data_IF_068241748506
#
_entry.id   IF_068241748506
#
_cell.length_a   1.000
_cell.length_b   1.000
_cell.length_c   1.000
_cell.angle_alpha   90.00
_cell.angle_beta   90.00
_cell.angle_gamma   90.00
#
_symmetry.space_group_name_H-M   'P 1'
#
loop_
_entity.id
_entity.type
_entity.pdbx_description
1 polymer ?
#
# COMPACT_ATOMS: atom_id res chain seq x y z
N UNK A 1 -15.38 -41.17 91.42
CA UNK A 1 -14.71 -39.86 90.90
C UNK A 1 -14.99 -40.02 89.87
N UNK A 2 -15.09 -39.15 88.58
CA UNK A 2 -15.16 -38.47 87.26
C UNK A 2 -13.60 -38.77 86.60
N UNK A 3 -13.59 -39.50 86.30
CA UNK A 3 -13.02 -39.12 84.70
C UNK A 3 -13.78 -39.33 83.40
N UNK A 4 -13.69 -37.83 82.94
CA UNK A 4 -14.10 -38.27 81.18
C UNK A 4 -13.19 -37.91 80.21
N UNK A 5 -12.96 -38.90 79.38
CA UNK A 5 -12.05 -38.56 78.09
C UNK A 5 -12.92 -39.07 76.80
N UNK A 6 -13.89 -38.22 76.55
CA UNK A 6 -13.71 -37.61 75.27
C UNK A 6 -13.52 -38.57 73.87
N UNK A 7 -14.20 -39.61 73.30
CA UNK A 7 -13.34 -39.95 71.93
C UNK A 7 -13.95 -38.46 71.12
N UNK A 8 -13.14 -38.58 70.23
CA UNK A 8 -13.04 -37.77 68.77
C UNK A 8 -13.30 -38.71 67.34
N UNK A 9 -14.24 -38.60 67.24
CA UNK A 9 -14.62 -39.27 65.68
C UNK A 9 -14.93 -38.20 64.88
N UNK A 10 -13.24 -38.17 63.59
CA UNK A 10 -13.38 -37.51 62.93
C UNK A 10 -14.35 -37.92 61.59
N UNK A 11 -15.23 -37.26 61.31
CA UNK A 11 -16.53 -37.21 60.34
C UNK A 11 -15.29 -36.70 59.16
N UNK A 12 -15.15 -37.57 57.98
CA UNK A 12 -14.86 -37.19 56.80
C UNK A 12 -16.38 -36.86 56.15
N UNK A 13 -16.27 -35.02 55.74
CA UNK A 13 -17.15 -34.69 54.85
C UNK A 13 -16.65 -34.88 53.44
N UNK A 14 -17.29 -35.39 52.93
CA UNK A 14 -17.11 -35.37 50.98
C UNK A 14 -17.98 -34.16 50.81
N UNK A 15 -17.74 -33.27 50.84
CA UNK A 15 -17.94 -32.33 50.05
C UNK A 15 -17.88 -32.43 48.30
N UNK A 16 -19.21 -33.20 48.08
CA UNK A 16 -19.72 -33.28 46.69
C UNK A 16 -20.02 -31.94 46.53
N UNK A 17 -19.37 -31.10 45.77
CA UNK A 17 -19.93 -29.85 44.94
C UNK A 17 -20.75 -30.05 43.82
N UNK A 18 -21.93 -30.26 44.22
CA UNK A 18 -22.81 -30.08 43.23
C UNK A 18 -23.14 -28.40 42.42
N UNK A 19 -21.54 -28.09 41.47
CA UNK A 19 -22.78 -27.01 41.19
C UNK A 19 -23.41 -26.83 40.79
N UNK A 20 -24.75 -25.93 40.80
CA UNK A 20 -25.66 -26.22 40.63
C UNK A 20 -25.68 -25.24 38.87
N UNK A 21 -25.54 -26.30 38.02
CA UNK A 21 -25.70 -25.74 36.41
C UNK A 21 -27.01 -24.80 35.85
N UNK A 22 -28.44 -25.15 36.95
CA UNK A 22 -29.82 -25.37 35.86
C UNK A 22 -30.18 -23.80 36.50
N UNK A 23 -29.42 -22.87 36.71
CA UNK A 23 -30.12 -21.53 37.45
C UNK A 23 -30.26 -20.21 36.48
N UNK A 24 -29.45 -20.41 35.56
CA UNK A 24 -29.15 -19.82 34.56
C UNK A 24 -29.42 -19.64 33.22
N UNK A 25 -30.22 -20.68 32.36
CA UNK A 25 -30.95 -20.83 31.23
C UNK A 25 -29.71 -21.03 30.19
N UNK A 26 -29.07 -21.43 30.61
CA UNK A 26 -27.94 -22.00 29.98
C UNK A 26 -27.38 -23.40 30.40
N UNK A 27 -27.33 -24.38 29.60
CA UNK A 27 -26.28 -25.79 30.12
C UNK A 27 -24.97 -25.34 29.41
N UNK A 28 -24.14 -25.40 30.09
CA UNK A 28 -22.54 -25.24 30.15
C UNK A 28 -22.32 -26.28 29.31
N UNK A 29 -21.37 -26.65 28.12
CA UNK A 29 -21.05 -28.37 28.24
C UNK A 29 -20.20 -28.55 28.96
N UNK A 30 -20.68 -30.50 29.05
CA UNK A 30 -20.32 -30.57 30.39
C UNK A 30 -19.29 -32.14 30.10
N UNK A 31 -19.28 -32.19 28.82
CA UNK A 31 -18.13 -33.16 27.87
C UNK A 31 -17.31 -32.47 27.76
N UNK A 32 -16.12 -33.52 26.66
CA UNK A 32 -14.82 -32.77 26.09
C UNK A 32 -15.61 -32.29 24.56
N UNK A 33 -14.98 -30.98 24.20
CA UNK A 33 -15.27 -30.41 23.33
C UNK A 33 -15.05 -31.05 21.66
N UNK A 34 -16.17 -30.85 20.89
CA UNK A 34 -16.02 -31.15 19.78
C UNK A 34 -16.00 -30.19 18.74
N UNK A 35 -15.49 -30.15 17.77
CA UNK A 35 -15.49 -29.33 16.22
C UNK A 35 -16.24 -30.43 15.18
N UNK A 36 -17.52 -29.88 14.65
CA UNK A 36 -17.94 -30.50 13.33
C UNK A 36 -17.79 -29.41 11.94
N UNK A 37 -17.64 -27.98 12.25
CA UNK A 37 -17.60 -27.47 10.73
C UNK A 37 -16.86 -26.13 11.17
N UNK A 38 -16.98 -25.26 10.36
CA UNK A 38 -16.48 -24.19 10.46
C UNK A 38 -17.28 -23.39 9.20
N UNK A 39 -18.50 -22.01 10.30
CA UNK A 39 -19.18 -21.49 8.79
C UNK A 39 -18.95 -19.75 8.71
N UNK A 40 -19.04 -19.65 7.38
CA UNK A 40 -19.38 -17.75 7.32
C UNK A 40 -20.38 -17.54 8.16
N UNK A 41 -20.30 -16.21 8.56
CA UNK A 41 -21.14 -15.29 9.50
C UNK A 41 -21.85 -14.45 8.38
N UNK A 42 -21.42 -14.42 7.10
CA UNK A 42 -21.84 -12.98 6.35
C UNK A 42 -21.12 -13.14 5.34
N UNK A 43 -21.59 -12.78 3.87
CA UNK A 43 -20.66 -12.64 2.65
C UNK A 43 -21.11 -11.09 1.92
N UNK A 44 -20.22 -10.40 1.45
CA UNK A 44 -20.56 -9.00 0.74
C UNK A 44 -20.84 -9.86 -0.75
N UNK A 45 -22.14 -9.69 -0.44
CA UNK A 45 -23.37 -9.27 -2.36
C UNK A 45 -22.43 -8.46 -3.24
N UNK A 46 -21.42 -8.65 -4.12
CA UNK A 46 -21.22 -7.57 -5.01
C UNK A 46 -22.29 -7.21 -6.08
N UNK A 47 -23.56 -7.97 -5.94
CA UNK A 47 -24.09 -7.59 -7.17
C UNK A 47 -25.08 -6.49 -6.97
N UNK A 48 -24.89 -5.37 -7.90
CA UNK A 48 -25.85 -4.69 -8.26
C UNK A 48 -27.44 -4.34 -8.50
N UNK A 49 -27.75 -4.21 -7.39
CA UNK A 49 -29.72 -3.94 -7.05
C UNK A 49 -30.01 -2.23 -7.72
N UNK A 50 -31.04 -2.31 -8.12
CA UNK A 50 -32.12 -1.16 -8.46
C UNK A 50 -32.93 -0.70 -7.66
N UNK A 51 -33.34 0.00 -7.20
CA UNK A 51 -34.56 1.03 -6.44
C UNK A 51 -35.13 1.50 -7.02
N UNK A 52 -36.28 1.52 -7.83
CA UNK A 52 -37.30 2.18 -8.56
C UNK A 52 -37.91 2.85 -7.09
N UNK A 53 -37.55 4.30 -7.06
CA UNK A 53 -38.71 5.00 -6.15
C UNK A 53 -39.07 5.87 -7.08
N UNK A 54 -40.91 5.92 -6.82
CA UNK A 54 -41.73 6.63 -7.54
C UNK A 54 -42.43 7.26 -6.86
N UNK A 55 -42.38 8.73 -6.77
CA UNK A 55 -42.63 9.73 -5.92
C UNK A 55 -44.06 10.74 -6.85
N UNK A 56 -44.96 11.56 -6.03
CA UNK A 56 -45.84 12.18 -6.36
C UNK A 56 -45.85 13.73 -6.03
N UNK A 57 -45.52 14.27 -7.06
CA UNK A 57 -46.13 16.11 -6.39
C UNK A 57 -47.41 16.18 -6.13
N UNK A 58 -47.81 17.53 -5.22
CA UNK A 58 -48.60 17.76 -4.99
C UNK A 58 -50.06 18.34 -6.11
N UNK A 59 -49.41 18.15 -7.76
CA UNK A 59 -50.35 18.28 -8.35
C UNK A 59 -50.40 16.76 -8.98
N UNK A 60 -50.15 15.83 -8.40
CA UNK A 60 -49.79 14.11 -9.14
C UNK A 60 -49.29 14.19 -10.32
N UNK A 61 -48.45 14.09 -10.22
CA UNK A 61 -47.07 14.32 -11.80
C UNK A 61 -46.02 13.31 -10.85
N UNK A 62 -45.64 12.40 -11.34
CA UNK A 62 -44.40 11.17 -11.31
C UNK A 62 -43.62 11.45 -11.53
N UNK A 63 -42.35 11.16 -10.23
CA UNK A 63 -40.95 11.68 -10.86
C UNK A 63 -40.50 9.86 -10.29
N UNK A 64 -39.43 9.78 -11.37
CA UNK A 64 -39.03 8.26 -11.08
C UNK A 64 -37.38 8.27 -10.64
N UNK A 65 -37.43 8.18 -9.63
CA UNK A 65 -35.83 8.11 -8.97
C UNK A 65 -35.21 6.54 -8.84
N UNK A 66 -33.80 5.92 -9.82
CA UNK A 66 -33.27 4.85 -9.57
C UNK A 66 -32.06 5.27 -9.02
N UNK A 67 -31.92 4.69 -7.80
CA UNK A 67 -31.18 4.29 -6.87
C UNK A 67 -30.45 2.98 -7.23
N UNK A 68 -29.06 2.88 -7.47
CA UNK A 68 -28.26 1.50 -7.61
C UNK A 68 -27.95 1.58 -5.80
N UNK A 69 -27.74 0.30 -5.44
CA UNK A 69 -26.72 -0.47 -4.51
C UNK A 69 -26.26 -1.54 -4.71
N UNK A 70 -25.38 -1.72 -3.98
CA UNK A 70 -23.96 -2.47 -4.13
C UNK A 70 -23.62 -2.75 -2.84
N UNK A 71 -22.52 -3.85 -2.63
CA UNK A 71 -21.37 -4.39 -2.22
C UNK A 71 -21.87 -4.55 -0.44
N UNK A 72 -23.21 -5.18 -0.52
CA UNK A 72 -24.45 -4.96 0.37
C UNK A 72 -23.97 -6.53 1.75
N UNK A 73 -23.37 -6.34 2.37
CA UNK A 73 -23.48 -7.23 4.19
C UNK A 73 -24.90 -8.34 3.97
N UNK A 74 -24.73 -9.58 3.62
CA UNK A 74 -25.73 -10.34 3.58
C UNK A 74 -25.37 -11.76 4.55
N UNK A 75 -26.66 -11.72 5.40
CA UNK A 75 -26.16 -13.18 6.07
C UNK A 75 -26.03 -14.35 5.18
N UNK A 76 -24.80 -15.20 5.61
CA UNK A 76 -24.09 -16.51 4.68
C UNK A 76 -24.04 -17.48 5.45
N UNK A 77 -24.44 -18.27 5.43
CA UNK A 77 -24.13 -19.76 6.24
C UNK A 77 -23.43 -21.30 5.53
N UNK A 78 -22.03 -20.99 5.38
CA UNK A 78 -21.79 -22.05 4.33
C UNK A 78 -20.27 -22.25 4.60
N UNK A 79 -19.94 -24.06 4.68
CA UNK A 79 -19.03 -24.57 5.70
C UNK A 79 -17.62 -24.06 4.98
N UNK A 80 -16.76 -23.76 5.90
CA UNK A 80 -15.44 -23.35 5.33
C UNK A 80 -14.45 -24.05 5.98
N UNK A 81 -13.02 -24.19 5.14
CA UNK A 81 -11.96 -24.73 6.08
C UNK A 81 -10.92 -23.63 6.47
N UNK A 82 -10.92 -22.40 5.65
CA UNK A 82 -10.34 -21.11 5.15
C UNK A 82 -10.64 -19.95 6.03
N UNK A 83 -10.29 -18.91 6.14
CA UNK A 83 -10.72 -17.63 7.07
C UNK A 83 -9.70 -16.75 6.94
N UNK A 84 -10.59 -15.66 6.85
CA UNK A 84 -9.70 -14.17 6.47
C UNK A 84 -9.60 -13.50 7.95
N UNK A 85 -8.43 -12.66 8.16
CA UNK A 85 -8.26 -11.86 9.28
C UNK A 85 -9.51 -11.06 9.24
N UNK A 86 -9.45 -10.33 10.55
CA UNK A 86 -10.48 -9.34 10.74
C UNK A 86 -12.71 -10.36 10.63
N UNK A 87 -12.66 -11.63 9.83
CA UNK A 87 -13.90 -11.69 9.80
C UNK A 87 -14.28 -12.31 10.97
N UNK A 88 -16.14 -12.89 10.84
CA UNK A 88 -16.09 -13.60 12.20
C UNK A 88 -16.68 -14.69 11.71
N UNK A 89 -16.45 -15.88 11.99
CA UNK A 89 -17.15 -17.31 11.68
C UNK A 89 -17.80 -17.61 12.67
N UNK A 90 -18.78 -18.89 12.13
CA UNK A 90 -19.45 -19.50 13.22
C UNK A 90 -18.62 -21.07 13.32
N UNK A 91 -18.46 -21.43 15.00
CA UNK A 91 -17.37 -22.93 14.76
C UNK A 91 -18.68 -23.53 15.24
N UNK A 92 -19.15 -24.61 14.74
CA UNK A 92 -20.49 -25.93 15.31
C UNK A 92 -19.63 -27.21 15.63
N UNK A 93 -20.03 -27.38 16.33
CA UNK A 93 -19.90 -28.56 17.36
C UNK A 93 -20.94 -28.93 18.44
N UNK A 94 -20.42 -30.03 19.62
CA UNK A 94 -21.07 -30.38 20.42
C UNK A 94 -19.98 -29.69 22.24
N UNK A 95 -20.47 -29.43 23.20
CA UNK A 95 -19.73 -29.52 24.79
C UNK A 95 -19.07 -28.07 24.44
N UNK A 96 -19.54 -26.91 23.27
CA UNK A 96 -18.65 -25.96 23.46
C UNK A 96 -19.40 -24.48 24.39
N UNK A 97 -20.33 -24.60 24.93
CA UNK A 97 -20.65 -24.10 25.85
C UNK A 97 -19.90 -23.30 27.45
N UNK A 98 -19.10 -24.11 27.79
CA UNK A 98 -18.03 -23.91 28.44
C UNK A 98 -16.66 -23.84 28.18
N UNK A 99 -16.37 -23.01 26.96
CA UNK A 99 -15.40 -22.57 26.04
C UNK A 99 -14.91 -21.33 26.93
N UNK A 100 -13.66 -21.44 26.90
CA UNK A 100 -12.90 -20.53 27.89
C UNK A 100 -11.84 -19.64 27.04
N UNK A 101 -11.52 -20.28 26.14
CA UNK A 101 -10.52 -19.63 24.74
C UNK A 101 -10.74 -20.38 23.08
N UNK A 102 -10.77 -19.36 22.66
CA UNK A 102 -10.30 -19.93 21.33
C UNK A 102 -9.16 -19.33 20.67
N UNK A 103 -8.84 -20.10 19.60
CA UNK A 103 -7.29 -19.56 18.92
C UNK A 103 -6.84 -20.02 17.80
N UNK A 104 -6.84 -19.13 16.68
CA UNK A 104 -6.36 -19.79 15.31
C UNK A 104 -4.58 -19.48 15.44
N UNK A 105 -3.89 -20.49 14.66
CA UNK A 105 -2.58 -20.59 14.71
C UNK A 105 -1.75 -19.89 15.86
N UNK A 106 -2.73 -20.62 17.73
CA UNK A 106 -1.81 -20.05 18.38
C UNK A 106 -2.24 -18.80 18.86
N UNK A 107 -2.64 -18.13 18.35
CA UNK A 107 -3.34 -15.96 18.70
C UNK A 107 -4.74 -16.27 19.39
N UNK A 108 -4.59 -16.13 20.20
CA UNK A 108 -6.33 -15.97 20.87
C UNK A 108 -7.03 -14.92 20.42
N UNK A 109 -8.23 -15.36 20.32
CA UNK A 109 -9.50 -14.77 20.03
C UNK A 109 -10.71 -14.00 20.38
N UNK A 110 -10.93 -12.90 21.02
CA UNK A 110 -12.25 -12.52 21.64
C UNK A 110 -13.77 -13.75 21.01
N UNK A 111 -14.28 -13.98 21.76
CA UNK A 111 -15.46 -14.05 21.11
C UNK A 111 -16.77 -13.97 22.66
N UNK A 112 -17.91 -13.46 22.09
CA UNK A 112 -18.66 -12.93 23.76
C UNK A 112 -19.37 -14.14 23.96
N UNK A 113 -19.56 -14.58 25.08
CA UNK A 113 -19.70 -15.59 25.67
C UNK A 113 -21.29 -15.78 25.80
N UNK A 114 -21.67 -14.95 25.91
CA UNK A 114 -23.11 -14.49 26.16
C UNK A 114 -23.85 -14.87 24.32
N UNK A 115 -22.87 -15.01 23.23
CA UNK A 115 -23.88 -15.58 22.44
C UNK A 115 -23.54 -16.88 21.90
N UNK A 116 -22.98 -17.33 22.18
CA UNK A 116 -22.53 -19.00 22.36
C UNK A 116 -23.80 -19.91 22.56
N UNK A 117 -23.93 -20.60 22.01
CA UNK A 117 -24.67 -22.19 22.91
C UNK A 117 -23.68 -22.95 23.06
N UNK A 118 -24.20 -24.33 23.47
CA UNK A 118 -24.02 -25.51 23.59
C UNK A 118 -22.77 -26.14 22.58
N UNK A 119 -23.37 -26.09 21.49
CA UNK A 119 -23.29 -26.18 20.13
C UNK A 119 -22.39 -25.61 19.14
N UNK A 120 -22.32 -23.92 19.28
CA UNK A 120 -21.84 -23.02 18.65
C UNK A 120 -21.00 -21.78 19.35
N UNK A 121 -20.32 -21.24 18.66
CA UNK A 121 -19.27 -20.07 19.00
C UNK A 121 -18.81 -18.96 17.69
N UNK A 122 -19.26 -18.18 18.01
CA UNK A 122 -19.44 -17.03 17.22
C UNK A 122 -17.87 -16.26 17.67
N UNK A 123 -16.81 -16.09 16.16
CA UNK A 123 -15.89 -15.62 16.56
C UNK A 123 -14.80 -15.14 15.63
N UNK A 124 -13.96 -13.72 16.05
CA UNK A 124 -13.74 -12.90 14.50
C UNK A 124 -12.29 -13.74 15.03
N UNK A 125 -11.83 -13.71 13.82
CA UNK A 125 -10.19 -13.58 13.59
C UNK A 125 -9.68 -13.40 13.73
N UNK A 126 -8.38 -12.53 14.77
CA UNK A 126 -7.63 -11.63 15.02
C UNK A 126 -6.82 -10.75 13.80
N UNK A 127 -6.41 -9.65 14.14
CA UNK A 127 -5.51 -9.07 12.79
C UNK A 127 -3.93 -9.71 13.43
N UNK A 128 -3.70 -10.12 14.42
CA UNK A 128 -2.36 -10.31 14.57
C UNK A 128 -2.05 -11.95 14.35
N UNK A 129 -3.08 -12.15 13.61
CA UNK A 129 -2.90 -14.41 13.53
C UNK A 129 -2.10 -14.46 12.48
N UNK A 130 -0.55 -15.12 13.28
CA UNK A 130 -0.07 -15.35 11.46
C UNK A 130 -1.08 -16.25 10.66
N UNK A 131 -0.44 -16.27 9.61
CA UNK A 131 -1.32 -16.45 8.20
C UNK A 131 0.20 -17.35 7.71
N UNK A 132 1.41 -16.98 8.18
CA UNK A 132 2.66 -17.07 6.76
C UNK A 132 3.69 -17.81 8.19
N UNK A 133 4.49 -18.92 7.54
CA UNK A 133 5.37 -19.10 8.25
C UNK A 133 5.04 -20.50 9.69
N UNK A 134 6.26 -20.65 9.89
CA UNK A 134 6.03 -21.64 11.27
C UNK A 134 5.16 -21.37 12.21
N UNK A 135 4.75 -20.29 12.32
CA UNK A 135 3.50 -19.76 13.50
C UNK A 135 2.02 -19.87 12.27
N UNK A 136 2.07 -20.51 11.49
CA UNK A 136 0.62 -20.38 10.56
C UNK A 136 0.50 -22.13 10.39
N UNK A 137 -0.21 -22.82 11.86
CA UNK A 137 -0.03 -23.75 12.17
C UNK A 137 -1.56 -24.54 11.49
N UNK A 138 -2.10 -23.93 10.81
CA UNK A 138 -3.68 -24.24 9.57
C UNK A 138 -4.72 -24.77 11.06
N UNK A 139 -4.42 -23.86 12.19
CA UNK A 139 -4.82 -24.67 13.22
C UNK A 139 -5.53 -24.02 13.90
N UNK A 140 -7.12 -24.26 14.21
CA UNK A 140 -7.94 -23.66 14.93
C UNK A 140 -8.27 -24.47 16.77
N UNK A 141 -8.24 -24.05 17.60
CA UNK A 141 -7.85 -24.82 19.16
C UNK A 141 -9.30 -23.70 19.67
N UNK A 142 -10.25 -24.69 20.31
CA UNK A 142 -11.01 -24.85 21.58
C UNK A 142 -10.91 -25.49 23.02
N UNK A 143 -10.88 -24.48 23.95
CA UNK A 143 -10.58 -24.74 25.18
C UNK A 143 -11.44 -24.68 25.88
N UNK A 144 -11.81 -25.43 26.56
CA UNK A 144 -13.06 -25.67 27.33
C UNK A 144 -12.93 -25.98 28.98
N UNK A 145 -13.86 -25.71 29.64
CA UNK A 145 -13.79 -26.37 31.46
C UNK A 145 -13.26 -27.93 31.10
N UNK A 146 -13.22 -28.79 30.09
CA UNK A 146 -13.89 -29.93 30.47
C UNK A 146 -12.54 -31.12 29.01
N UNK A 147 -11.89 -30.06 28.41
CA UNK A 147 -11.14 -30.45 27.59
C UNK A 147 -10.34 -29.41 26.52
N UNK A 148 -10.15 -29.63 25.51
CA UNK A 148 -9.37 -29.36 24.00
C UNK A 148 -9.74 -29.92 22.93
N UNK A 149 -10.05 -28.93 22.21
CA UNK A 149 -10.14 -29.57 20.66
C UNK A 149 -9.72 -28.84 19.77
N UNK A 150 -8.76 -29.70 18.78
CA UNK A 150 -8.31 -28.70 18.04
C UNK A 150 -8.86 -29.12 16.23
N UNK A 151 -9.23 -28.41 15.37
CA UNK A 151 -9.61 -28.48 14.25
C UNK A 151 -8.95 -27.89 12.79
N UNK A 152 -8.71 -28.29 11.90
CA UNK A 152 -7.86 -28.04 10.37
C UNK A 152 -8.72 -26.73 9.99
N UNK A 153 -7.85 -25.65 9.78
CA UNK A 153 -8.45 -24.11 9.55
C UNK A 153 -7.70 -23.43 9.10
N UNK A 154 -7.59 -22.92 8.16
CA UNK A 154 -6.28 -22.51 7.70
C UNK A 154 -6.57 -20.60 7.54
N UNK A 155 -5.49 -19.99 8.54
CA UNK A 155 -5.72 -18.19 8.14
C UNK A 155 -5.47 -17.60 7.27
N UNK A 156 -6.08 -17.55 6.21
CA UNK A 156 -6.08 -16.78 4.67
C UNK A 156 -4.74 -15.51 4.96
N UNK A 157 -3.87 -15.80 4.14
CA UNK A 157 -2.57 -14.85 4.01
C UNK A 157 -2.93 -13.33 2.73
N UNK A 158 -3.24 -12.19 3.11
CA UNK A 158 -4.34 -11.24 2.80
C UNK A 158 -2.79 -11.25 1.04
N UNK A 159 -3.25 -10.43 0.35
CA UNK A 159 -2.53 -10.44 -0.62
C UNK A 159 -1.27 -9.04 -0.51
N UNK A 160 -0.13 -9.20 -0.77
CA UNK A 160 0.62 -8.32 -0.60
C UNK A 160 0.33 -7.13 -0.95
N UNK A 161 0.54 -5.62 -0.48
CA UNK A 161 0.21 -4.37 -0.14
C UNK A 161 1.59 -3.32 -0.02
N UNK A 162 1.36 -2.45 -1.44
CA UNK A 162 2.28 -1.50 -1.17
C UNK A 162 1.74 -0.49 -0.58
N UNK A 163 2.75 0.54 0.07
CA UNK A 163 2.08 1.58 0.85
C UNK A 163 2.86 2.94 0.64
N UNK A 164 4.36 2.72 0.63
CA UNK A 164 5.41 3.84 0.25
C UNK A 164 6.12 2.70 -0.09
N UNK A 165 6.99 3.13 -1.71
CA UNK A 165 8.23 3.26 -2.39
C UNK A 165 9.41 3.77 -2.04
N UNK A 166 10.74 3.44 -2.01
CA UNK A 166 11.64 4.76 -1.31
C UNK A 166 11.90 5.44 -3.07
N UNK A 167 11.70 4.52 -4.13
CA UNK A 167 11.37 5.19 -5.19
C UNK A 167 10.71 4.60 -6.45
N UNK A 168 10.50 4.95 -7.42
CA UNK A 168 9.39 4.90 -8.50
C UNK A 168 10.57 4.16 -9.94
N UNK A 169 11.39 4.89 -9.70
CA UNK A 169 12.61 4.54 -10.92
C UNK A 169 13.80 3.48 -10.83
N UNK A 170 13.80 2.72 -11.29
CA UNK A 170 14.73 1.74 -11.37
C UNK A 170 15.74 1.62 -12.69
N UNK A 171 16.91 0.70 -12.48
CA UNK A 171 17.52 0.31 -13.48
C UNK A 171 18.50 -0.95 -13.15
N UNK A 172 18.86 -1.92 -13.75
CA UNK A 172 19.57 -3.01 -14.07
C UNK A 172 20.81 -2.70 -12.74
N UNK A 173 20.28 -3.77 -11.55
CA UNK A 173 21.29 -3.58 -10.13
C UNK A 173 20.79 -2.94 -9.43
N UNK A 174 19.88 -1.80 -9.88
CA UNK A 174 19.02 -0.64 -8.67
C UNK A 174 17.93 -1.23 -7.36
N UNK A 175 18.39 -1.19 -6.43
CA UNK A 175 17.24 -1.70 -5.06
C UNK A 175 16.30 -0.93 -5.20
N UNK A 176 15.03 -0.87 -4.71
CA UNK A 176 13.89 -0.50 -4.02
C UNK A 176 13.74 -1.14 -3.04
N UNK A 177 13.35 -0.21 -2.00
CA UNK A 177 12.12 -0.90 -0.70
C UNK A 177 11.12 -0.32 -0.65
N UNK A 178 10.43 -1.37 -0.48
CA UNK A 178 8.95 -1.23 -0.35
C UNK A 178 8.58 -1.34 1.09
N UNK A 179 7.37 -0.77 1.45
CA UNK A 179 6.78 -0.45 2.95
C UNK A 179 5.37 -1.49 2.68
N UNK A 180 4.69 -2.00 3.24
CA UNK A 180 4.07 -2.56 3.05
C UNK A 180 2.62 -3.43 4.44
N UNK A 181 2.00 -4.36 4.05
CA UNK A 181 1.82 -5.91 4.69
C UNK A 181 2.13 -6.78 3.25
N UNK A 182 1.84 -8.60 4.21
CA UNK A 182 2.12 -9.53 3.46
C UNK A 182 3.04 -10.12 2.30
N UNK A 183 4.12 -8.77 3.06
CA UNK A 183 5.40 -9.47 2.38
C UNK A 183 5.86 -10.95 2.57
N UNK A 184 5.63 -11.22 3.80
CA UNK A 184 6.43 -12.47 4.55
C UNK A 184 6.06 -13.48 3.69
N UNK A 185 4.71 -13.67 2.62
CA UNK A 185 4.78 -14.74 2.45
C UNK A 185 5.06 -14.55 0.35
N UNK A 186 5.32 -13.47 0.36
CA UNK A 186 5.93 -12.74 -1.23
C UNK A 186 7.11 -14.29 -1.77
N UNK A 187 6.57 -14.81 -2.72
CA UNK A 187 7.44 -16.05 -3.31
C UNK A 187 8.43 -15.55 -4.78
N UNK A 188 7.96 -14.74 -4.83
CA UNK A 188 8.49 -14.21 -6.40
C UNK A 188 8.06 -12.62 -6.89
N UNK A 189 8.78 -11.50 -7.48
CA UNK A 189 8.22 -10.61 -7.68
C UNK A 189 8.43 -10.43 -9.44
N UNK A 190 7.70 -10.72 -10.09
CA UNK A 190 7.80 -10.13 -11.61
C UNK A 190 7.85 -8.73 -12.30
N UNK A 191 7.94 -8.46 -13.02
CA UNK A 191 7.79 -7.12 -14.14
C UNK A 191 6.73 -7.56 -14.35
N UNK A 192 5.34 -6.83 -14.64
CA UNK A 192 4.61 -6.62 -15.90
C UNK A 192 5.14 -6.27 -17.02
N UNK A 193 4.20 -7.21 -18.60
CA UNK A 193 5.05 -7.15 -19.62
C UNK A 193 6.25 -7.49 -19.71
N UNK A 194 6.61 -8.39 -19.31
CA UNK A 194 7.87 -9.06 -19.44
C UNK A 194 7.77 -10.78 -18.37
N UNK A 195 8.96 -11.40 -18.85
CA UNK A 195 9.53 -12.14 -18.03
C UNK A 195 10.28 -11.95 -16.79
N UNK A 196 10.88 -10.98 -16.86
CA UNK A 196 11.97 -10.83 -15.96
C UNK A 196 11.62 -10.88 -14.51
N UNK A 197 12.14 -10.88 -13.28
CA UNK A 197 12.13 -10.49 -12.42
C UNK A 197 12.70 -9.98 -11.27
N UNK A 198 12.42 -9.54 -10.30
CA UNK A 198 13.15 -8.40 -9.06
C UNK A 198 13.83 -9.81 -7.88
N UNK A 199 14.68 -9.35 -7.73
CA UNK A 199 16.00 -10.68 -6.89
C UNK A 199 15.22 -9.72 -5.36
N UNK A 200 14.67 -10.67 -4.41
CA UNK A 200 14.18 -10.24 -3.32
C UNK A 200 15.78 -10.38 -2.48
N UNK A 201 16.21 -9.41 -1.74
CA UNK A 201 17.30 -8.89 -1.15
C UNK A 201 17.31 -9.27 0.17
N UNK A 202 15.60 -8.79 1.16
CA UNK A 202 15.53 -9.06 2.16
C UNK A 202 14.01 -8.59 2.03
N UNK A 203 13.37 -9.50 3.00
CA UNK A 203 12.11 -9.52 3.14
C UNK A 203 11.57 -9.64 4.72
N UNK A 204 11.00 -8.88 4.93
CA UNK A 204 9.74 -9.34 6.09
C UNK A 204 9.04 -8.66 6.19
N UNK A 205 7.20 -9.03 7.21
CA UNK A 205 6.20 -8.64 6.62
C UNK A 205 5.71 -7.45 6.26
N UNK A 206 6.13 -6.58 7.20
CA UNK A 206 5.84 -4.97 6.50
C UNK A 206 6.82 -4.10 5.83
N UNK A 207 8.07 -4.52 5.09
CA UNK A 207 8.97 -4.47 4.13
C UNK A 207 10.03 -5.16 3.48
N UNK A 208 10.15 -5.11 1.95
CA UNK A 208 10.70 -5.68 0.97
C UNK A 208 11.70 -5.25 0.36
N UNK A 209 12.95 -5.24 0.25
CA UNK A 209 14.19 -4.71 -0.70
C UNK A 209 13.95 -5.44 -1.71
N UNK A 210 13.77 -4.89 -2.96
CA UNK A 210 13.94 -5.67 -4.32
C UNK A 210 15.30 -5.46 -5.03
N UNK A 211 16.24 -5.90 -5.68
CA UNK A 211 16.60 -5.59 -6.71
C UNK A 211 16.74 -6.31 -8.35
N UNK A 212 16.25 -4.47 -8.90
CA UNK A 212 15.83 -4.94 -9.99
C UNK A 212 16.79 -5.41 -11.25
N UNK A 213 16.37 -6.37 -11.97
CA UNK A 213 17.02 -6.79 -13.18
C UNK A 213 17.60 -5.96 -14.50
N UNK A 214 18.24 -5.97 -15.38
CA UNK A 214 17.92 -5.06 -16.92
C UNK A 214 17.19 -5.79 -17.24
N UNK A 215 15.99 -4.84 -17.88
CA UNK A 215 14.78 -5.41 -18.98
C UNK A 215 14.78 -4.24 -20.02
N UNK A 216 13.69 -4.73 -20.67
CA UNK A 216 13.55 -3.91 -22.13
C UNK A 216 12.19 -3.33 -21.30
N UNK A 217 11.25 -3.57 -20.71
CA UNK A 217 10.22 -2.98 -20.30
C UNK A 217 10.42 -1.43 -19.50
N UNK A 218 9.59 -0.49 -20.25
CA UNK A 218 9.94 0.75 -20.12
C UNK A 218 9.07 1.22 -18.97
N UNK A 219 8.27 0.95 -18.60
CA UNK A 219 7.37 0.96 -17.29
C UNK A 219 6.49 0.12 -16.83
N UNK A 220 6.97 -0.41 -15.42
CA UNK A 220 5.93 -2.17 -15.13
C UNK A 220 4.84 -1.44 -13.76
N UNK A 221 4.42 -2.43 -13.45
CA UNK A 221 3.61 -3.06 -12.37
C UNK A 221 4.57 -4.51 -11.61
N UNK A 222 4.75 -4.22 -10.37
CA UNK A 222 4.75 -5.30 -9.47
C UNK A 222 4.16 -6.60 -10.05
N UNK A 223 4.35 -7.78 -10.07
CA UNK A 223 3.66 -8.67 -9.91
C UNK A 223 4.36 -9.81 -9.01
N UNK A 224 3.28 -9.46 -7.86
CA UNK A 224 3.83 -10.71 -6.63
C UNK A 224 2.96 -12.29 -6.46
N UNK A 225 4.13 -12.79 -6.94
CA UNK A 225 3.74 -14.35 -6.17
C UNK A 225 3.56 -14.55 -5.03
N UNK A 226 2.29 -15.22 -4.29
CA UNK A 226 2.70 -15.37 -3.19
C UNK A 226 1.97 -16.25 -2.79
N UNK A 227 2.18 -17.28 -1.46
CA UNK A 227 1.70 -18.48 -0.74
C UNK A 227 0.29 -18.39 0.13
N UNK A 228 -1.22 -18.36 0.03
CA UNK A 228 -2.27 -18.34 0.73
C UNK A 228 -2.92 -19.60 0.89
N UNK A 229 -3.35 -20.66 1.69
CA UNK A 229 -3.77 -21.51 2.29
C UNK A 229 -3.00 -22.65 1.44
N UNK A 230 -1.72 -22.83 1.37
CA UNK A 230 -0.93 -23.62 0.74
C UNK A 230 -1.47 -23.26 -1.08
N UNK A 231 -2.20 -22.28 -1.44
CA UNK A 231 -1.60 -22.21 -2.99
C UNK A 231 -1.01 -21.25 -3.51
N UNK A 232 -0.03 -21.10 -4.41
CA UNK A 232 0.05 -19.73 -4.92
C UNK A 232 -0.67 -19.37 -5.39
N UNK A 233 -0.65 -17.85 -5.20
CA UNK A 233 -1.70 -16.87 -5.95
C UNK A 233 -0.74 -15.77 -6.23
N UNK A 234 -1.39 -14.86 -7.37
CA UNK A 234 -0.61 -13.55 -7.77
C UNK A 234 -1.49 -12.36 -7.65
N UNK A 235 -0.99 -11.27 -7.07
CA UNK A 235 -1.34 -9.91 -7.05
C UNK A 235 -0.87 -8.85 -8.09
N UNK A 236 -1.07 -8.12 -8.65
CA UNK A 236 -0.49 -6.87 -9.28
C UNK A 236 -0.44 -5.41 -8.22
N UNK A 237 0.46 -5.22 -8.47
CA UNK A 237 0.83 -3.80 -7.46
C UNK A 237 -0.12 -2.77 -8.50
N UNK A 238 -0.64 -1.84 -7.31
CA UNK A 238 -1.65 -0.25 -8.18
C UNK A 238 -0.06 0.41 -8.40
N UNK A 239 1.16 0.36 -7.96
CA UNK A 239 2.30 1.41 -7.99
C UNK A 239 2.80 1.25 -9.66
N UNK A 240 3.34 2.12 -10.65
CA UNK A 240 3.67 1.44 -11.27
C UNK A 240 5.13 1.98 -11.72
N UNK A 241 6.23 1.67 -12.00
CA UNK A 241 7.51 1.64 -12.08
C UNK A 241 8.31 2.06 -13.51
N UNK A 242 9.53 2.71 -13.28
CA UNK A 242 9.63 3.00 -14.11
C UNK A 242 10.79 2.48 -14.56
N UNK A 243 11.60 2.22 -16.14
CA UNK A 243 13.07 1.47 -15.78
C UNK A 243 13.79 2.82 -16.71
N UNK A 244 14.68 3.00 -15.84
CA UNK A 244 15.77 4.43 -16.94
C UNK A 244 16.78 3.76 -17.69
N UNK A 245 17.01 2.63 -18.16
CA UNK A 245 18.12 2.06 -18.80
C UNK A 245 17.24 2.39 -20.31
N UNK A 246 15.94 2.55 -20.10
CA UNK A 246 15.26 2.79 -21.82
C UNK A 246 14.92 3.89 -21.53
N UNK A 247 14.77 5.06 -21.02
CA UNK A 247 14.51 6.33 -20.43
C UNK A 247 15.15 6.97 -21.43
N UNK A 248 15.29 8.12 -21.77
CA UNK A 248 15.71 9.62 -22.61
C UNK A 248 16.14 10.27 -21.37
N UNK A 249 17.77 10.51 -20.75
CA UNK A 249 17.66 10.94 -19.21
C UNK A 249 18.12 11.94 -19.63
N UNK A 250 18.35 13.04 -18.79
CA UNK A 250 18.74 14.41 -18.75
C UNK A 250 19.58 14.64 -17.85
N UNK A 251 19.20 13.87 -16.14
CA UNK A 251 20.24 13.60 -14.90
C UNK A 251 19.65 12.59 -14.45
N UNK A 252 20.97 11.57 -15.18
CA UNK A 252 20.71 10.27 -14.47
C UNK A 252 22.21 9.47 -13.77
N UNK A 253 22.73 8.99 -13.34
CA UNK A 253 23.76 7.94 -12.21
C UNK A 253 25.06 9.72 -12.30
N UNK A 254 24.59 10.16 -10.85
CA UNK A 254 25.74 10.85 -10.97
C UNK A 254 26.53 12.47 -11.87
N UNK A 255 25.99 12.58 -13.22
CA UNK A 255 25.90 13.61 -13.94
C UNK A 255 24.75 13.62 -14.98
N UNK A 256 25.07 14.80 -15.57
CA UNK A 256 24.20 14.88 -16.74
C UNK A 256 24.51 14.40 -17.83
N UNK A 257 23.18 13.73 -19.14
CA UNK A 257 22.85 12.72 -19.71
C UNK A 257 22.68 13.55 -21.36
N UNK A 258 22.92 12.50 -22.83
CA UNK A 258 22.65 13.02 -23.46
C UNK A 258 22.97 14.31 -23.84
N UNK A 259 24.35 14.59 -23.86
CA UNK A 259 24.73 16.28 -24.03
C UNK A 259 23.87 17.25 -23.69
N UNK A 260 23.15 17.37 -22.62
CA UNK A 260 22.43 18.31 -21.69
C UNK A 260 23.46 18.67 -20.46
N UNK A 261 23.57 19.80 -20.63
CA UNK A 261 24.59 20.79 -19.48
C UNK A 261 23.94 21.31 -18.71
N UNK A 262 24.60 22.21 -17.89
CA UNK A 262 24.00 23.49 -17.34
C UNK A 262 23.62 24.19 -17.54
N UNK A 263 22.19 24.66 -17.49
CA UNK A 263 21.99 26.40 -18.42
C UNK A 263 21.42 27.21 -17.32
N UNK A 264 21.92 27.25 -16.01
CA UNK A 264 21.15 27.93 -14.96
C UNK A 264 22.11 29.43 -15.19
N UNK A 265 21.23 30.24 -14.55
CA UNK A 265 21.67 31.34 -14.40
C UNK A 265 22.18 32.15 -13.20
N UNK A 266 21.81 31.43 -12.25
CA UNK A 266 22.43 31.72 -10.82
C UNK A 266 23.51 30.58 -10.50
N UNK A 267 24.36 30.76 -9.28
CA UNK A 267 25.56 29.94 -8.76
C UNK A 267 25.30 30.31 -7.64
N UNK A 268 25.71 29.13 -6.97
CA UNK A 268 26.10 27.45 -7.39
C UNK A 268 25.07 26.60 -8.16
N UNK A 269 25.07 25.73 -9.46
CA UNK A 269 24.33 25.39 -10.02
C UNK A 269 25.40 23.59 -10.70
N UNK A 270 24.28 23.08 -11.48
CA UNK A 270 25.15 22.14 -12.10
C UNK A 270 25.63 20.53 -11.11
N UNK A 271 25.89 19.65 -11.45
CA UNK A 271 26.28 18.52 -10.64
C UNK A 271 26.75 19.18 -9.29
N UNK A 272 26.33 18.59 -8.19
CA UNK A 272 26.70 18.71 -6.80
C UNK A 272 26.73 17.53 -5.99
N UNK A 273 27.65 17.20 -5.12
CA UNK A 273 27.96 16.52 -4.08
C UNK A 273 26.19 16.59 -3.12
N UNK A 274 26.06 17.57 -3.49
CA UNK A 274 25.28 18.33 -1.57
C UNK A 274 24.04 17.66 -1.44
N UNK A 275 23.43 16.59 -2.01
CA UNK A 275 22.59 15.39 -2.14
C UNK A 275 22.25 14.71 -2.82
N UNK A 276 21.95 13.44 -2.89
CA UNK A 276 21.25 12.60 -3.97
C UNK A 276 20.50 11.96 -3.43
N UNK A 277 19.44 11.27 -4.52
CA UNK A 277 18.40 10.65 -4.56
C UNK A 277 18.51 9.17 -4.62
N UNK A 278 19.02 8.92 -5.69
CA UNK A 278 19.46 7.52 -6.16
C UNK A 278 19.95 6.86 -5.31
N UNK A 279 19.45 5.27 -5.58
CA UNK A 279 20.08 3.97 -4.72
C UNK A 279 21.78 3.90 -4.74
N UNK A 280 22.50 4.47 -5.58
CA UNK A 280 23.99 4.27 -6.09
C UNK A 280 24.69 5.93 -5.95
N UNK A 281 23.32 6.83 -5.78
CA UNK A 281 23.92 8.06 -6.16
C UNK A 281 24.88 8.62 -5.15
N UNK A 282 25.68 9.90 -5.62
CA UNK A 282 26.38 10.49 -4.46
C UNK A 282 26.36 12.24 -5.12
N UNK A 283 25.53 12.41 -5.90
CA UNK A 283 25.29 13.56 -6.59
C UNK A 283 23.96 14.02 -7.53
N UNK A 284 23.40 14.54 -7.33
CA UNK A 284 22.35 15.58 -7.74
C UNK A 284 22.53 16.61 -8.83
N UNK A 285 21.45 17.22 -9.72
CA UNK A 285 21.78 18.57 -10.40
C UNK A 285 21.22 19.59 -9.38
N UNK A 286 22.05 20.58 -8.96
CA UNK A 286 21.96 21.79 -8.43
C UNK A 286 21.18 23.36 -9.17
N UNK A 287 20.54 23.55 -8.83
CA UNK A 287 19.77 24.87 -8.62
C UNK A 287 19.76 25.85 -7.89
N UNK A 288 20.15 27.06 -7.85
CA UNK A 288 20.50 28.17 -6.83
C UNK A 288 19.34 29.15 -7.68
N UNK A 289 18.40 29.56 -6.34
CA UNK A 289 17.54 30.56 -6.57
C UNK A 289 17.91 31.46 -5.46
N UNK A 290 18.27 33.10 -6.20
CA UNK A 290 18.67 34.06 -4.82
C UNK A 290 16.78 34.42 -4.00
N UNK A 291 17.58 34.78 -2.69
CA UNK A 291 15.80 35.87 -2.42
C UNK A 291 15.78 36.69 -3.02
N UNK A 292 14.12 36.54 -3.22
CA UNK A 292 13.59 37.77 -4.58
C UNK A 292 13.46 37.67 -5.62
N UNK A 293 14.42 36.71 -6.22
CA UNK A 293 15.12 36.51 -7.25
C UNK A 293 14.16 36.19 -8.36
N UNK A 294 13.39 36.38 -9.34
CA UNK A 294 13.00 35.79 -10.45
C UNK A 294 13.24 35.13 -11.25
N UNK A 295 13.75 34.02 -11.25
CA UNK A 295 14.94 32.90 -11.83
C UNK A 295 14.21 31.58 -12.75
N UNK A 296 15.11 31.30 -13.73
CA UNK A 296 14.78 30.06 -14.30
C UNK A 296 15.89 29.62 -14.15
N UNK A 297 16.42 28.27 -13.24
CA UNK A 297 16.95 27.68 -13.37
C UNK A 297 17.20 25.97 -13.87
N UNK A 298 18.48 25.70 -14.76
CA UNK A 298 17.60 24.50 -15.65
C UNK A 298 19.21 24.10 -16.37
N UNK A 299 18.13 23.34 -17.48
CA UNK A 299 19.48 22.76 -18.28
C UNK A 299 19.00 23.05 -20.38
N UNK A 300 20.50 22.89 -20.84
CA UNK A 300 20.44 22.62 -22.29
C UNK A 300 21.20 21.82 -22.71
N UNK A 301 20.21 21.45 -23.89
CA UNK A 301 20.90 21.25 -25.06
C UNK A 301 21.17 21.67 -25.96
N UNK A 302 22.25 22.04 -26.36
CA UNK A 302 22.41 23.45 -27.37
C UNK A 302 22.36 22.71 -28.82
N UNK A 303 23.58 21.51 -29.15
CA UNK A 303 23.28 20.33 -29.78
C UNK A 303 23.81 18.80 -29.25
N UNK A 304 22.87 17.39 -30.00
CA UNK A 304 22.31 18.10 -31.06
C UNK A 304 20.70 18.07 -31.32
N UNK A 305 20.11 18.96 -29.88
CA UNK A 305 18.71 19.48 -29.39
C UNK A 305 18.32 17.81 -29.16
N UNK A 306 16.83 18.42 -28.73
CA UNK A 306 15.91 17.26 -28.41
C UNK A 306 14.47 17.10 -28.98
N UNK A 307 14.44 16.42 -30.03
CA UNK A 307 13.73 16.50 -31.24
C UNK A 307 12.09 15.47 -30.23
N UNK A 308 11.13 15.89 -30.81
CA UNK A 308 10.18 15.36 -30.73
C UNK A 308 10.16 14.02 -30.75
N UNK A 309 9.28 13.14 -30.11
CA UNK A 309 8.94 11.47 -30.22
C UNK A 309 7.77 11.39 -29.59
N UNK A 310 6.92 10.82 -30.48
CA UNK A 310 5.66 10.71 -30.33
C UNK A 310 5.43 9.45 -29.04
N UNK A 311 6.44 8.47 -28.89
CA UNK A 311 6.87 7.49 -28.00
C UNK A 311 6.71 7.93 -26.75
N UNK A 312 7.21 9.20 -26.67
CA UNK A 312 7.31 10.02 -24.58
C UNK A 312 6.17 10.34 -24.71
N UNK A 313 5.97 9.54 -23.34
CA UNK A 313 4.17 9.65 -22.35
C UNK A 313 4.48 10.48 -21.23
N UNK A 314 6.00 10.68 -20.54
CA UNK A 314 6.00 11.61 -19.25
C UNK A 314 7.36 11.97 -19.11
N UNK A 315 7.43 12.97 -18.48
CA UNK A 315 8.51 13.70 -18.26
C UNK A 315 8.20 13.37 -16.52
N UNK A 316 9.47 12.39 -15.83
CA UNK A 316 9.85 12.68 -14.44
C UNK A 316 10.94 13.24 -14.47
N UNK A 317 10.89 13.26 -12.61
CA UNK A 317 11.83 13.68 -11.86
C UNK A 317 12.19 13.38 -10.41
N UNK A 318 13.03 13.56 -9.82
CA UNK A 318 12.78 13.81 -8.41
C UNK A 318 13.72 14.94 -8.32
N UNK A 319 12.70 15.92 -7.02
CA UNK A 319 13.16 17.05 -6.84
C UNK A 319 13.45 17.00 -5.27
N UNK A 320 14.43 17.66 -4.45
CA UNK A 320 14.54 18.12 -3.10
C UNK A 320 14.49 19.58 -3.30
N UNK A 321 13.11 19.75 -2.45
CA UNK A 321 13.38 21.59 -1.82
C UNK A 321 14.25 22.05 -0.82
N UNK A 322 14.39 23.52 -1.47
CA UNK A 322 15.56 24.00 -0.45
C UNK A 322 14.78 23.72 1.26
N UNK A 323 14.76 25.14 1.50
CA UNK A 323 14.57 25.84 3.25
C UNK A 323 13.14 25.96 3.52
N UNK A 324 12.37 26.70 2.52
CA UNK A 324 10.39 26.70 2.49
C UNK A 324 10.23 25.72 1.46
N UNK A 325 8.54 25.75 1.60
CA UNK A 325 7.80 25.10 0.31
C UNK A 325 7.87 25.94 -0.97
N UNK A 326 7.94 25.78 -2.16
CA UNK A 326 7.96 26.41 -3.36
C UNK A 326 6.68 26.14 -4.18
N UNK A 327 6.21 26.64 -5.24
CA UNK A 327 5.47 26.18 -6.20
C UNK A 327 6.61 26.51 -7.36
N UNK A 328 7.15 25.84 -8.10
CA UNK A 328 8.04 25.86 -9.49
C UNK A 328 6.80 25.58 -10.35
N UNK A 329 7.40 26.27 -11.64
CA UNK A 329 6.98 26.54 -12.80
C UNK A 329 8.06 25.27 -13.66
N UNK A 330 7.36 24.71 -14.58
CA UNK A 330 8.02 23.86 -15.61
C UNK A 330 8.13 25.14 -16.81
N UNK A 331 9.30 25.11 -17.38
CA UNK A 331 9.10 25.78 -18.43
C UNK A 331 10.16 25.37 -19.65
N UNK A 332 9.68 25.44 -21.04
CA UNK A 332 10.93 24.83 -21.83
C UNK A 332 11.00 25.58 -23.09
N UNK A 333 11.47 26.05 -23.89
CA UNK A 333 11.57 26.66 -25.16
C UNK A 333 10.78 26.38 -26.36
N UNK A 334 9.85 25.30 -26.45
CA UNK A 334 9.10 24.77 -26.89
C UNK A 334 7.85 24.63 -26.27
N UNK A 335 7.95 24.52 -25.18
CA UNK A 335 6.44 24.91 -24.28
C UNK A 335 5.84 26.00 -24.70
N UNK A 336 4.63 25.65 -24.42
CA UNK A 336 3.03 27.00 -24.43
C UNK A 336 3.99 27.87 -23.24
N UNK A 337 3.87 29.25 -23.85
CA UNK A 337 4.49 30.32 -23.06
C UNK A 337 6.37 30.41 -23.34
N UNK A 338 7.00 29.55 -23.57
CA UNK A 338 8.51 29.34 -23.96
C UNK A 338 9.47 29.52 -22.75
N UNK A 339 10.65 29.23 -23.36
CA UNK A 339 11.36 30.04 -21.97
C UNK A 339 11.14 30.79 -20.92
N UNK A 340 10.40 31.18 -20.16
CA UNK A 340 9.75 32.65 -20.15
C UNK A 340 9.59 32.62 -18.40
N UNK A 341 9.77 33.63 -17.87
CA UNK A 341 9.37 34.04 -16.43
C UNK A 341 7.59 34.00 -16.67
N UNK A 342 6.83 32.74 -16.44
CA UNK A 342 5.45 32.65 -17.23
C UNK A 342 4.76 32.61 -15.51
N UNK A 343 4.13 33.80 -15.07
CA UNK A 343 3.68 33.53 -14.07
C UNK A 343 1.76 33.09 -13.77
N UNK A 344 1.42 32.68 -15.55
CA UNK A 344 0.51 32.36 -15.66
C UNK A 344 0.12 31.11 -16.33
N UNK A 345 1.57 30.16 -15.73
CA UNK A 345 1.35 28.78 -16.72
C UNK A 345 -0.16 28.26 -15.99
N UNK A 346 -0.29 27.43 -16.61
CA UNK A 346 -1.44 26.36 -16.27
C UNK A 346 -1.24 25.31 -15.30
N UNK A 347 -2.00 24.76 -14.40
CA UNK A 347 -1.88 23.95 -13.33
C UNK A 347 -0.80 22.91 -14.21
N UNK A 348 -0.69 22.08 -14.93
CA UNK A 348 0.30 20.74 -15.29
C UNK A 348 1.35 21.54 -15.28
N UNK A 349 2.07 23.19 -15.36
CA UNK A 349 3.39 23.45 -15.72
C UNK A 349 3.69 23.87 -14.32
N UNK A 350 2.80 24.06 -12.76
CA UNK A 350 2.68 24.43 -11.71
C UNK A 350 3.30 22.89 -10.49
N UNK A 351 4.40 23.12 -10.04
CA UNK A 351 4.48 21.50 -9.04
C UNK A 351 5.25 22.38 -7.63
N UNK A 352 4.59 21.70 -6.79
CA UNK A 352 4.77 21.88 -5.31
C UNK A 352 5.63 21.65 -4.59
N UNK A 353 7.12 22.11 -4.64
CA UNK A 353 8.09 21.60 -3.75
C UNK A 353 8.09 21.58 -2.29
N UNK A 354 7.63 20.51 -1.36
CA UNK A 354 8.06 21.12 -0.07
C UNK A 354 9.54 21.27 0.08
N UNK A 355 9.91 22.32 1.28
CA UNK A 355 11.08 22.24 1.62
C UNK A 355 12.10 20.76 2.14
N UNK A 356 12.63 20.50 2.14
CA UNK A 356 13.95 19.76 2.40
C UNK A 356 13.32 18.15 1.87
N UNK A 357 12.60 17.98 1.59
CA UNK A 357 12.20 16.62 0.67
C UNK A 357 11.92 16.22 -0.65
N UNK A 358 12.35 15.36 -0.89
CA UNK A 358 12.40 14.27 -2.22
C UNK A 358 11.25 14.38 -2.30
N UNK A 359 10.33 14.70 -3.48
CA UNK A 359 9.29 14.43 -4.46
C UNK A 359 9.62 14.38 -5.29
N UNK A 360 8.62 12.80 -6.04
CA UNK A 360 8.60 12.62 -7.34
C UNK A 360 7.67 12.99 -8.36
N UNK A 361 7.53 13.62 -9.15
CA UNK A 361 6.72 14.01 -10.39
C UNK A 361 6.84 13.33 -11.86
N UNK A 362 5.54 12.90 -12.08
CA UNK A 362 5.31 12.28 -13.27
C UNK A 362 4.08 12.88 -14.15
N UNK A 363 4.79 13.54 -14.93
CA UNK A 363 4.14 14.48 -15.65
C UNK A 363 3.34 14.13 -17.23
N UNK A 364 2.31 14.28 -17.12
CA UNK A 364 1.97 13.53 -18.56
C UNK A 364 2.54 14.49 -19.94
N UNK A 365 3.18 13.99 -20.54
CA UNK A 365 3.41 14.26 -22.41
C UNK A 365 2.64 14.00 -23.30
N UNK A 366 1.95 15.35 -24.21
CA UNK A 366 0.96 14.93 -25.52
C UNK A 366 0.48 16.21 -25.77
N UNK A 367 -0.50 16.19 -26.65
CA UNK A 367 -0.98 17.55 -27.01
C UNK A 367 -2.28 17.87 -26.29
N UNK A 368 -2.45 18.61 -25.66
CA UNK A 368 -4.36 19.01 -25.41
C UNK A 368 -4.28 19.86 -23.91
N UNK A 369 -5.66 19.88 -23.40
CA UNK A 369 -5.45 20.09 -22.13
C UNK A 369 -5.41 18.71 -21.29
N UNK A 370 -4.62 19.28 -19.87
CA UNK A 370 -4.01 18.10 -19.05
C UNK A 370 -2.55 17.58 -19.66
N UNK A 371 -1.99 18.07 -20.76
CA UNK A 371 -0.72 17.47 -20.92
C UNK A 371 0.06 19.02 -20.49
N UNK A 372 1.32 18.34 -20.69
CA UNK A 372 2.76 19.18 -20.74
C UNK A 372 2.74 20.05 -21.85
N UNK A 373 2.64 19.87 -23.24
CA UNK A 373 2.96 20.03 -24.53
C UNK A 373 4.04 20.66 -24.49
N UNK A 374 4.75 19.57 -24.16
CA UNK A 374 6.35 19.94 -23.99
C UNK A 374 7.36 20.51 -25.77
N UNK A 375 6.49 20.14 -26.80
CA UNK A 375 7.11 20.35 -28.13
C UNK A 375 5.40 21.63 -28.77
N UNK A 376 5.01 22.02 -27.81
CA UNK A 376 3.87 23.23 -28.06
C UNK A 376 4.01 23.74 -29.66
N UNK A 377 5.53 24.96 -29.39
CA UNK A 377 5.83 26.18 -30.68
C UNK A 377 6.75 25.28 -31.33
N UNK A 378 7.37 23.43 -31.35
CA UNK A 378 7.95 23.13 -32.46
C UNK A 378 8.69 22.02 -31.97
N UNK A 379 9.33 20.90 -32.96
CA UNK A 379 9.42 20.32 -32.96
C UNK A 379 10.96 19.52 -32.08
N UNK A 380 11.97 20.61 -31.77
CA UNK A 380 13.29 20.59 -31.52
C UNK A 380 13.00 21.09 -30.69
N UNK A 381 13.37 20.83 -28.85
CA UNK A 381 13.58 21.78 -28.00
C UNK A 381 15.09 21.40 -27.36
N UNK A 382 15.24 22.64 -26.71
CA UNK A 382 16.77 22.89 -26.36
C UNK A 382 16.76 22.83 -24.66
N UNK A 383 15.80 23.11 -24.13
CA UNK A 383 15.78 23.65 -22.57
C UNK A 383 14.37 22.94 -21.97
N UNK A 384 15.02 22.91 -20.64
CA UNK A 384 14.04 22.19 -19.57
C UNK A 384 14.67 23.17 -18.46
N UNK A 385 13.70 23.71 -17.79
CA UNK A 385 13.78 24.87 -16.42
C UNK A 385 12.91 24.61 -15.38
N UNK A 386 13.02 25.11 -14.24
CA UNK A 386 12.22 25.86 -13.43
C UNK A 386 12.12 26.92 -12.88
N UNK A 387 11.12 27.90 -13.51
CA UNK A 387 10.84 29.15 -12.73
C UNK A 387 10.42 29.08 -11.52
N UNK A 388 11.23 29.98 -9.97
CA UNK A 388 11.20 30.12 -9.31
C UNK A 388 10.34 32.09 -9.11
N UNK A 389 9.20 32.18 -8.59
CA UNK A 389 8.63 33.44 -8.73
C UNK A 389 9.07 34.31 -7.42
N UNK A 390 9.61 34.92 -7.69
CA UNK A 390 10.42 35.48 -6.32
C UNK A 390 9.14 36.61 -5.50
N UNK A 391 8.90 36.19 -4.48
CA UNK A 391 8.45 36.81 -3.07
C UNK A 391 9.23 37.80 -1.93
N UNK A 392 8.20 38.67 -1.88
CA UNK A 392 9.10 39.83 -0.51
C UNK A 392 9.41 38.88 0.84
N UNK A 393 9.97 39.29 1.16
CA UNK A 393 10.92 37.84 2.80
C UNK A 393 11.44 36.74 1.92
N UNK A 394 11.51 36.34 0.90
CA UNK A 394 12.11 35.00 0.12
C UNK A 394 14.05 35.22 1.15
N UNK A 395 14.05 33.92 1.09
CA UNK A 395 15.09 33.59 1.12
C UNK A 395 16.03 32.80 0.19
N UNK A 396 17.12 32.66 0.08
CA UNK A 396 18.29 32.31 -0.83
C UNK A 396 17.73 30.70 -0.78
N UNK A 397 17.13 29.75 -1.92
CA UNK A 397 17.04 28.28 -2.08
C UNK A 397 18.11 28.14 -2.76
N UNK A 398 18.64 26.52 -2.08
CA UNK A 398 19.06 25.50 -2.78
C UNK A 398 18.13 24.19 -3.19
N UNK A 399 18.41 23.64 -4.42
CA UNK A 399 17.01 22.51 -4.99
C UNK A 399 18.09 21.21 -5.42
N UNK A 400 17.89 20.49 -5.44
CA UNK A 400 18.61 19.63 -5.90
C UNK A 400 17.43 18.36 -6.86
N UNK A 401 18.06 18.05 -8.10
CA UNK A 401 16.98 17.38 -8.96
C UNK A 401 17.76 15.78 -9.17
N UNK A 402 17.38 15.07 -9.25
CA UNK A 402 17.65 13.44 -9.42
C UNK A 402 16.79 13.05 -10.43
N UNK A 403 17.62 11.71 -11.49
CA UNK A 403 16.79 11.07 -11.85
C UNK A 403 16.07 11.81 -13.10
N UNK A 404 16.72 12.74 -13.78
CA UNK A 404 15.22 13.57 -14.71
C UNK A 404 15.43 12.79 -15.94
N UNK A 405 14.10 12.28 -16.85
CA UNK A 405 14.04 11.39 -17.51
C UNK A 405 12.55 12.03 -18.35
N UNK A 406 12.62 11.73 -19.61
CA UNK A 406 12.08 11.34 -20.63
C UNK A 406 11.35 9.85 -20.74
N UNK A 407 9.94 9.48 -20.09
CA UNK A 407 9.63 7.73 -20.20
C UNK A 407 8.88 7.45 -21.31
N UNK A 408 8.95 6.46 -21.84
CA UNK A 408 8.14 6.15 -23.01
C UNK A 408 6.61 5.07 -22.72
#
# INVERSE_FOLDING_TARGET
>A
MKKILILLSATLVVLAACRKYNSLGYTPGTGAPTITSVHTWYKTDSAVYYDTIVTYNSAGDTTLTVNARSNQIVPFDSVTDAGNLGQTYMIYGSNLGSAVTVAFNGASAYFNRAWNTDNSILVTIPSNTPTSGTQATDTLTVTTLHGTVRYHFVVITPPPTITTVSDYDFWGGSQVTLHGAGFAAVTSVGLSGSSATATIVSQVDSLLVLQFPTTTVNRCNLVFTYTSGGNALTTTSTQEFNDLDNAYAIVFKNAFQNAWVDASWSGPSGISTGASHSFDGTSSAEASYPAGGWKIEGWANWYPSFTYNAAYKYLTFWVRGGTVNHTLVLVGDQMAGGYSQNTSAPAIQQISVPAGVWTFYKIPLGTGAGQLNYWANGTTAKQLGFFLQGQSGDVNETMYFDEVAFLQ
#
